data_IF_400017580055
#
_entry.id   IF_400017580055
#
_cell.length_a   1.000
_cell.length_b   1.000
_cell.length_c   1.000
_cell.angle_alpha   90.00
_cell.angle_beta   90.00
_cell.angle_gamma   90.00
#
_symmetry.space_group_name_H-M   'P 1'
#
loop_
_entity.id
_entity.type
_entity.pdbx_description
1 polymer ?
#
# COMPACT_ATOMS: atom_id res chain seq x y z
N UNK A 1 -36.96 85.67 19.16
CA UNK A 1 -36.48 87.25 18.70
C UNK A 1 -34.96 86.46 18.01
N UNK A 2 -34.80 86.43 16.60
CA UNK A 2 -33.68 87.17 15.72
C UNK A 2 -32.52 85.96 16.01
N UNK A 3 -32.15 85.27 14.82
CA UNK A 3 -31.05 84.77 14.07
C UNK A 3 -30.17 85.86 13.53
N UNK A 4 -29.13 85.57 13.58
CA UNK A 4 -28.40 85.30 12.06
C UNK A 4 -27.24 84.86 12.44
N UNK A 5 -25.97 83.86 11.68
CA UNK A 5 -25.98 83.93 10.11
C UNK A 5 -24.45 83.52 9.89
N UNK A 6 -23.99 82.80 9.00
CA UNK A 6 -22.94 82.67 7.92
C UNK A 6 -21.51 83.25 8.36
N UNK A 7 -20.71 82.18 8.09
CA UNK A 7 -19.73 81.35 6.99
C UNK A 7 -18.46 82.15 7.44
N UNK A 8 -17.23 81.53 7.39
CA UNK A 8 -15.79 81.16 6.55
C UNK A 8 -14.87 80.27 7.00
N UNK A 9 -14.63 79.09 6.86
CA UNK A 9 -13.23 78.87 6.38
C UNK A 9 -12.32 78.98 7.39
N UNK A 10 -11.11 77.73 8.01
CA UNK A 10 -9.76 77.46 7.52
C UNK A 10 -9.11 76.61 8.48
N UNK A 11 -8.65 75.29 7.88
CA UNK A 11 -7.49 74.67 7.95
C UNK A 11 -7.54 73.52 9.05
N UNK A 12 -7.40 72.36 8.88
CA UNK A 12 -6.75 71.04 8.81
C UNK A 12 -6.29 70.30 10.37
N UNK A 13 -6.61 69.24 10.23
CA UNK A 13 -6.54 68.11 10.71
C UNK A 13 -6.04 67.46 11.85
N UNK A 14 -6.40 66.08 11.68
CA UNK A 14 -6.17 65.17 12.70
C UNK A 14 -7.67 64.22 13.53
N UNK A 15 -7.38 63.45 12.43
CA UNK A 15 -8.05 62.05 13.51
C UNK A 15 -8.72 61.73 14.27
N UNK A 16 -9.80 61.05 13.89
CA UNK A 16 -11.28 59.83 14.65
C UNK A 16 -11.64 58.64 13.70
N UNK A 17 -10.42 57.54 14.06
CA UNK A 17 -11.05 56.26 13.61
C UNK A 17 -12.70 56.23 13.13
N UNK A 18 -12.57 55.95 11.95
CA UNK A 18 -13.78 54.99 11.06
C UNK A 18 -13.74 53.62 11.25
N UNK A 19 -13.97 52.58 12.09
CA UNK A 19 -14.41 51.04 12.35
C UNK A 19 -14.97 51.23 11.11
N UNK A 20 -14.46 50.55 9.96
CA UNK A 20 -15.06 49.89 8.54
C UNK A 20 -15.41 48.23 9.11
N UNK A 21 -15.83 47.80 9.58
CA UNK A 21 -16.04 46.13 9.83
C UNK A 21 -16.57 45.65 8.46
N UNK A 22 -15.45 45.19 7.49
CA UNK A 22 -15.72 44.94 5.88
C UNK A 22 -14.68 43.50 6.33
N UNK A 23 -15.50 42.60 5.92
CA UNK A 23 -15.01 40.95 5.14
C UNK A 23 -13.65 40.28 6.15
N UNK A 24 -13.50 39.26 6.30
CA UNK A 24 -13.77 37.99 5.15
C UNK A 24 -14.47 36.96 6.53
N UNK A 25 -15.82 36.39 6.33
CA UNK A 25 -16.29 35.30 6.74
C UNK A 25 -15.35 34.36 5.33
N UNK A 26 -14.32 34.01 5.84
CA UNK A 26 -13.55 32.83 4.78
C UNK A 26 -14.25 31.44 5.14
N UNK A 27 -15.20 31.07 4.31
CA UNK A 27 -15.50 29.83 4.05
C UNK A 27 -14.45 29.18 4.05
N UNK A 28 -14.44 28.19 5.15
CA UNK A 28 -13.23 27.27 4.94
C UNK A 28 -13.88 26.33 3.56
N UNK A 29 -13.47 26.14 2.30
CA UNK A 29 -13.63 25.38 1.46
C UNK A 29 -13.80 23.98 2.18
N UNK A 30 -14.76 23.56 2.73
CA UNK A 30 -13.71 21.77 2.47
C UNK A 30 -13.65 21.34 1.72
N UNK A 31 -12.37 21.18 1.37
CA UNK A 31 -11.59 20.36 0.45
C UNK A 31 -12.52 18.94 0.12
N UNK A 32 -13.20 18.98 -1.17
CA UNK A 32 -13.90 18.12 -1.54
C UNK A 32 -12.75 16.98 -1.60
N UNK A 33 -12.98 15.85 -0.84
CA UNK A 33 -12.28 14.55 -1.00
C UNK A 33 -12.34 14.42 -2.64
N UNK A 34 -10.91 13.79 -2.74
CA UNK A 34 -11.02 12.57 -4.19
C UNK A 34 -11.92 11.89 -4.15
N UNK A 35 -12.95 11.44 -5.16
CA UNK A 35 -14.04 10.26 -5.26
C UNK A 35 -13.10 9.23 -4.62
N UNK A 36 -14.15 8.31 -4.43
CA UNK A 36 -13.89 6.79 -4.17
C UNK A 36 -12.97 6.10 -5.39
N UNK A 37 -11.66 5.51 -5.66
CA UNK A 37 -11.60 4.42 -6.68
C UNK A 37 -12.20 3.66 -6.96
N UNK A 38 -12.26 3.75 -8.64
CA UNK A 38 -13.17 2.53 -9.01
C UNK A 38 -12.76 1.22 -9.20
N UNK A 39 -13.71 0.35 -9.65
CA UNK A 39 -13.52 -1.14 -8.97
C UNK A 39 -12.21 -0.85 -10.07
N UNK A 40 -12.34 -0.82 -11.45
CA UNK A 40 -11.34 -0.89 -12.50
C UNK A 40 -9.88 0.01 -12.17
N UNK A 41 -9.81 0.66 -11.52
CA UNK A 41 -8.54 1.80 -10.95
C UNK A 41 -8.22 0.86 -9.84
N UNK A 42 -8.58 0.41 -8.96
CA UNK A 42 -7.89 -1.01 -7.94
C UNK A 42 -7.55 -2.16 -8.46
N UNK A 43 -8.37 -2.46 -9.65
CA UNK A 43 -7.68 -4.00 -10.27
C UNK A 43 -6.57 -3.32 -11.04
N UNK A 44 -6.43 -2.40 -11.73
CA UNK A 44 -4.96 -2.11 -12.27
C UNK A 44 -3.63 -1.33 -11.16
N UNK A 45 -4.37 -1.13 -10.18
CA UNK A 45 -3.13 -1.19 -9.10
C UNK A 45 -2.88 -2.04 -8.64
N UNK A 46 -3.25 -3.15 -8.49
CA UNK A 46 -3.39 -4.56 -7.82
C UNK A 46 -2.21 -5.33 -8.71
N UNK A 47 -2.62 -5.29 -10.33
CA UNK A 47 -1.77 -5.53 -11.36
C UNK A 47 -0.74 -6.20 -11.04
N UNK A 48 0.22 -5.75 -10.53
CA UNK A 48 1.83 -5.63 -10.98
C UNK A 48 2.14 -6.69 -9.35
N UNK A 49 1.23 -7.02 -8.46
CA UNK A 49 1.58 -7.20 -7.30
C UNK A 49 0.48 -8.93 -6.84
N UNK A 50 -0.54 -8.62 -8.05
CA UNK A 50 -1.53 -9.94 -7.76
C UNK A 50 -1.43 -11.40 -7.47
N UNK A 51 -0.23 -11.85 -8.03
CA UNK A 51 0.43 -12.63 -8.38
C UNK A 51 1.24 -13.17 -7.50
N UNK A 52 1.62 -12.20 -6.33
CA UNK A 52 3.02 -12.75 -5.59
C UNK A 52 2.49 -14.14 -4.73
N UNK A 53 3.04 -14.59 -3.82
CA UNK A 53 2.32 -15.29 -3.18
C UNK A 53 2.00 -14.68 -1.74
N UNK A 54 0.70 -15.18 -1.17
CA UNK A 54 -0.17 -14.53 -0.43
C UNK A 54 0.38 -14.01 0.93
N UNK A 55 1.46 -14.78 1.09
CA UNK A 55 2.09 -14.27 2.52
C UNK A 55 3.20 -13.02 2.53
N UNK A 56 3.58 -12.87 1.24
CA UNK A 56 4.21 -11.67 0.46
C UNK A 56 2.83 -10.65 0.01
N UNK A 57 2.22 -11.07 -0.77
CA UNK A 57 1.21 -9.96 -0.93
C UNK A 57 0.45 -9.22 0.58
N UNK A 58 0.16 -10.19 1.33
CA UNK A 58 -0.44 -9.50 2.79
C UNK A 58 0.70 -8.24 2.93
N UNK A 59 2.27 -8.52 3.10
CA UNK A 59 3.16 -7.97 3.12
C UNK A 59 2.81 -6.61 3.08
N UNK A 60 3.28 -6.19 1.33
CA UNK A 60 2.89 -5.36 0.60
C UNK A 60 2.10 -4.33 0.81
N UNK A 61 0.45 -5.26 0.75
CA UNK A 61 -0.43 -4.04 1.13
C UNK A 61 -0.69 -3.64 2.81
N UNK A 62 -0.20 -4.37 3.42
CA UNK A 62 -0.18 -3.61 4.81
C UNK A 62 0.88 -2.44 4.37
N UNK A 63 2.57 -2.64 4.36
CA UNK A 63 3.48 -1.83 4.09
C UNK A 63 3.10 -0.49 3.68
N UNK A 64 2.40 -0.56 2.30
CA UNK A 64 1.83 0.40 1.16
C UNK A 64 1.29 1.62 2.32
N UNK A 65 0.59 1.24 3.36
CA UNK A 65 -0.22 2.12 4.03
C UNK A 65 0.89 3.02 4.68
N UNK A 66 2.22 2.61 5.10
CA UNK A 66 3.30 3.59 5.73
C UNK A 66 4.14 3.99 4.87
N UNK A 67 4.16 4.37 3.88
CA UNK A 67 5.00 5.06 2.62
C UNK A 67 6.22 5.95 3.15
N UNK A 68 6.40 6.69 3.94
CA UNK A 68 7.59 6.91 4.61
C UNK A 68 8.29 6.30 5.44
N UNK A 69 7.54 5.48 5.96
CA UNK A 69 9.04 4.00 6.25
C UNK A 69 9.09 3.24 4.90
N UNK A 70 8.80 3.06 4.18
CA UNK A 70 9.04 2.07 3.35
C UNK A 70 10.37 2.92 2.27
N UNK A 71 9.92 4.54 2.73
CA UNK A 71 11.26 4.93 1.81
C UNK A 71 12.26 5.22 2.24
N UNK A 72 12.40 5.00 4.12
CA UNK A 72 13.45 4.58 5.28
C UNK A 72 14.05 3.30 4.94
N UNK A 73 13.25 2.77 4.83
CA UNK A 73 13.56 1.39 4.75
C UNK A 73 14.46 0.78 3.38
N UNK A 74 13.87 1.29 2.13
CA UNK A 74 14.65 1.09 1.00
C UNK A 74 16.22 1.92 0.87
N UNK A 75 16.30 2.87 1.75
CA UNK A 75 17.07 3.62 1.48
C UNK A 75 18.11 3.11 2.86
N UNK A 76 17.82 2.13 3.87
CA UNK A 76 18.57 1.18 4.74
C UNK A 76 18.69 -0.07 4.17
N UNK A 77 18.48 -0.46 3.23
CA UNK A 77 18.69 -1.75 2.18
C UNK A 77 19.70 -1.44 1.39
N UNK A 78 19.40 -0.17 0.79
CA UNK A 78 20.41 0.25 -0.61
C UNK A 78 22.13 0.70 0.25
N UNK A 79 22.19 1.19 1.71
CA UNK A 79 22.98 1.46 2.35
C UNK A 79 24.05 0.45 2.96
N UNK A 80 22.86 -0.79 3.38
CA UNK A 80 23.23 -2.54 3.49
C UNK A 80 23.35 -4.12 2.47
N UNK A 81 23.92 -3.46 1.66
CA UNK A 81 23.75 -4.54 0.38
C UNK A 81 23.96 -5.98 0.56
N UNK A 82 24.98 -5.63 1.53
CA UNK A 82 25.54 -7.47 2.07
C UNK A 82 24.56 -8.23 2.87
N UNK A 83 23.58 -7.43 3.45
CA UNK A 83 22.69 -7.91 4.77
C UNK A 83 21.42 -8.54 3.94
N UNK A 84 20.87 -9.57 3.78
CA UNK A 84 20.26 -10.09 3.21
C UNK A 84 19.08 -10.82 3.78
N UNK A 85 17.66 -11.15 3.59
CA UNK A 85 16.97 -12.31 3.75
C UNK A 85 16.98 -11.79 5.49
N UNK A 86 16.50 -13.04 6.26
CA UNK A 86 16.71 -13.04 7.64
C UNK A 86 17.38 -11.93 8.79
N UNK A 87 18.76 -11.94 7.91
CA UNK A 87 19.78 -11.28 8.85
C UNK A 87 19.76 -9.69 8.43
N UNK A 88 18.92 -9.15 7.27
CA UNK A 88 18.12 -8.38 6.82
C UNK A 88 17.21 -7.52 7.67
N UNK A 89 16.25 -8.39 8.15
CA UNK A 89 14.97 -8.29 9.31
C UNK A 89 15.79 -7.98 10.47
N UNK A 90 16.38 -9.02 11.18
CA UNK A 90 17.10 -9.00 11.77
C UNK A 90 17.84 -7.34 12.44
N UNK A 91 18.80 -6.77 11.94
CA UNK A 91 19.33 -5.79 11.83
C UNK A 91 18.28 -4.44 11.84
N UNK A 92 16.87 -4.77 11.33
CA UNK A 92 16.37 -3.64 11.41
C UNK A 92 15.24 -3.81 12.62
N UNK A 93 15.69 -5.02 13.41
CA UNK A 93 14.46 -4.81 14.55
C UNK A 93 14.01 -3.61 15.65
N UNK A 94 15.30 -3.19 15.73
CA UNK A 94 15.24 -1.60 16.72
C UNK A 94 14.93 -0.36 16.21
N UNK A 95 14.25 -0.40 14.62
CA UNK A 95 13.82 0.34 13.78
C UNK A 95 12.12 0.75 14.02
N UNK A 96 12.22 1.99 14.42
CA UNK A 96 10.79 2.24 14.79
C UNK A 96 9.71 2.73 13.64
N UNK A 97 10.09 1.23 12.49
CA UNK A 97 8.93 0.94 11.94
C UNK A 97 7.65 0.07 11.93
N UNK A 98 6.85 -0.33 11.08
CA UNK A 98 5.86 -1.05 11.26
C UNK A 98 6.67 -2.46 11.12
N UNK A 99 6.01 -3.55 11.39
CA UNK A 99 6.53 -4.83 11.20
C UNK A 99 6.08 -5.14 10.12
N UNK A 100 5.51 -4.66 8.51
CA UNK A 100 4.66 -4.75 7.38
C UNK A 100 6.19 -4.15 6.56
N UNK A 101 6.62 -2.86 7.19
CA UNK A 101 7.76 -2.35 6.51
C UNK A 101 9.38 -3.35 7.28
N UNK A 102 9.15 -3.49 8.02
CA UNK A 102 10.55 -4.40 8.62
C UNK A 102 10.72 -5.91 7.59
N UNK A 103 9.58 -6.30 7.84
CA UNK A 103 9.45 -7.53 6.78
C UNK A 103 9.74 -7.29 5.27
N UNK A 104 9.73 -6.26 5.12
CA UNK A 104 10.18 -6.19 3.43
C UNK A 104 11.73 -6.14 2.93
N UNK A 105 12.58 -5.45 4.39
CA UNK A 105 14.00 -5.52 3.95
C UNK A 105 14.37 -7.01 3.39
N UNK A 106 13.86 -7.76 3.98
CA UNK A 106 14.08 -9.31 2.98
C UNK A 106 14.08 -9.19 1.42
N UNK A 107 13.09 -8.32 1.39
CA UNK A 107 12.57 -8.30 -0.39
C UNK A 107 13.07 -7.04 -1.03
N UNK A 108 14.42 -6.73 -0.83
CA UNK A 108 14.87 -5.99 -1.55
C UNK A 108 13.64 -4.99 -2.94
N UNK A 109 13.90 -6.11 -3.63
CA UNK A 109 13.11 -6.40 -5.24
C UNK A 109 11.69 -5.84 -5.09
N UNK A 110 10.90 -6.07 -4.02
CA UNK A 110 9.58 -5.25 -4.15
C UNK A 110 9.83 -3.72 -3.55
N UNK A 111 10.64 -3.49 -2.19
CA UNK A 111 11.06 -2.64 -1.70
C UNK A 111 11.27 -1.32 -2.35
N UNK A 112 12.13 -1.84 -3.40
CA UNK A 112 12.66 -1.01 -4.28
C UNK A 112 11.69 -0.18 -5.31
N UNK A 113 10.99 -0.93 -6.10
CA UNK A 113 9.57 -0.41 -6.92
C UNK A 113 8.49 -0.02 -5.92
N UNK A 114 8.78 -0.16 -4.74
CA UNK A 114 7.54 0.67 -3.76
C UNK A 114 8.23 1.89 -3.69
N UNK A 115 9.49 2.08 -3.27
CA UNK A 115 10.22 3.15 -3.07
C UNK A 115 10.23 4.15 -4.33
N UNK A 116 10.17 3.63 -5.52
CA UNK A 116 10.89 4.59 -6.99
C UNK A 116 9.23 4.89 -7.52
N UNK A 117 8.30 4.37 -6.97
CA UNK A 117 6.56 4.43 -7.36
C UNK A 117 5.89 4.88 -6.29
N UNK A 118 6.28 5.71 -5.68
CA UNK A 118 5.83 6.41 -4.37
C UNK A 118 4.25 7.08 -4.51
N UNK A 119 3.92 7.52 -5.69
CA UNK A 119 2.88 7.85 -6.02
C UNK A 119 1.53 6.50 -6.00
N UNK A 120 2.17 5.45 -6.83
CA UNK A 120 1.49 4.13 -6.72
C UNK A 120 1.85 3.29 -5.03
N UNK A 121 2.57 3.42 -4.31
CA UNK A 121 2.91 3.06 -3.21
C UNK A 121 1.53 3.41 -1.95
N UNK A 122 1.70 4.81 -2.46
CA UNK A 122 0.21 5.91 -1.83
C UNK A 122 -1.14 5.18 -1.69
N UNK A 123 -1.13 5.30 -3.12
CA UNK A 123 -2.46 5.06 -3.41
C UNK A 123 -3.00 3.76 -3.44
N UNK A 124 -1.86 2.81 -3.39
CA UNK A 124 -2.05 0.88 -3.09
C UNK A 124 -2.65 1.45 -1.85
N UNK A 125 -1.89 1.59 -0.50
CA UNK A 125 -2.08 2.01 0.64
C UNK A 125 -3.64 2.76 0.82
N UNK A 126 -3.57 3.76 0.14
CA UNK A 126 -5.47 4.53 0.62
C UNK A 126 -6.26 3.84 0.14
N UNK A 127 -5.91 2.70 -1.07
CA UNK A 127 -6.85 1.81 -1.63
C UNK A 127 -7.31 0.87 -0.44
N UNK A 128 -6.00 0.12 -0.20
CA UNK A 128 -6.49 -1.03 0.78
C UNK A 128 -6.87 -0.27 2.59
N UNK A 129 -6.76 0.73 2.37
CA UNK A 129 -7.38 1.37 3.95
C UNK A 129 -8.98 1.69 3.95
N UNK A 130 -9.12 2.10 3.06
CA UNK A 130 -10.32 2.48 2.40
C UNK A 130 -11.64 0.98 2.13
N UNK A 131 -10.57 0.19 1.74
CA UNK A 131 -11.52 -1.39 1.49
C UNK A 131 -10.84 -2.96 1.16
N UNK A 132 -10.32 -2.89 2.13
CA UNK A 132 -9.38 -4.38 2.25
C UNK A 132 -10.16 -4.93 1.27
N UNK A 133 -11.16 -5.24 1.25
CA UNK A 133 -12.49 -6.98 0.75
C UNK A 133 -12.04 -5.84 -1.01
N UNK A 134 -12.24 -4.98 -1.05
CA UNK A 134 -12.50 -4.66 -2.65
C UNK A 134 -10.73 -5.01 -3.63
N UNK A 135 -9.69 -4.70 -2.22
CA UNK A 135 -8.18 -4.92 -2.95
C UNK A 135 -7.84 -6.12 -3.21
N UNK A 136 -8.48 -7.02 -2.06
CA UNK A 136 -8.20 -8.52 -1.85
C UNK A 136 -9.09 -9.28 -3.38
N UNK A 137 -10.61 -8.57 -3.85
CA UNK A 137 -11.33 -9.03 -4.34
C UNK A 137 -10.65 -8.48 -5.95
N UNK A 138 -10.23 -8.01 -6.39
CA UNK A 138 -9.04 -7.32 -7.14
C UNK A 138 -7.93 -8.32 -7.30
N UNK A 139 -7.59 -9.01 -6.55
CA UNK A 139 -6.39 -9.55 -6.69
C UNK A 139 -6.86 -11.29 -7.20
N UNK A 140 -8.16 -11.57 -7.18
CA UNK A 140 -8.35 -13.03 -6.86
C UNK A 140 -9.11 -12.90 -8.47
N UNK A 141 -10.25 -11.70 -8.98
CA UNK A 141 -10.09 -11.87 -10.05
C UNK A 141 -9.03 -11.35 -11.25
N UNK A 142 -7.90 -10.95 -10.86
CA UNK A 142 -6.69 -10.98 -11.74
C UNK A 142 -6.06 -12.24 -11.51
N UNK A 143 -6.26 -12.83 -10.37
CA UNK A 143 -5.37 -14.40 -10.54
C UNK A 143 -6.29 -15.17 -11.12
N UNK A 144 -7.63 -15.06 -11.04
CA UNK A 144 -8.80 -16.08 -12.09
C UNK A 144 -8.40 -15.93 -13.63
N UNK A 145 -8.19 -14.56 -13.78
CA UNK A 145 -7.64 -14.31 -15.31
C UNK A 145 -6.30 -15.09 -15.77
N UNK A 146 -5.74 -14.85 -14.93
CA UNK A 146 -4.44 -15.34 -15.16
C UNK A 146 -4.27 -17.22 -15.14
N UNK A 147 -4.87 -17.75 -14.66
CA UNK A 147 -5.42 -19.16 -14.31
C UNK A 147 -5.94 -19.38 -15.42
N UNK A 148 -6.93 -18.63 -16.17
CA UNK A 148 -7.98 -18.52 -17.21
C UNK A 148 -7.08 -18.95 -18.79
N UNK A 149 -5.92 -17.74 -18.38
CA UNK A 149 -4.92 -17.90 -19.76
C UNK A 149 -3.88 -19.09 -19.86
N UNK A 150 -3.88 -19.53 -18.82
CA UNK A 150 -3.43 -20.63 -18.59
C UNK A 150 -1.22 -20.49 -17.96
N UNK A 151 -1.45 -19.12 -17.47
CA UNK A 151 -0.03 -18.41 -17.12
C UNK A 151 0.17 -18.95 -15.39
N UNK A 152 -0.90 -18.87 -14.81
CA UNK A 152 -0.82 -18.93 -13.52
C UNK A 152 -0.98 -20.65 -13.14
N UNK A 153 0.47 -21.49 -12.80
CA UNK A 153 0.58 -22.74 -12.61
C UNK A 153 1.27 -22.94 -11.32
N UNK A 154 1.38 -24.22 -11.30
CA UNK A 154 2.12 -24.63 -10.04
C UNK A 154 3.82 -24.96 -10.43
N UNK A 155 4.82 -25.02 -10.06
CA UNK A 155 6.32 -24.89 -10.26
C UNK A 155 6.89 -25.02 -9.25
N UNK A 156 8.64 -25.02 -9.46
CA UNK A 156 9.14 -25.23 -8.66
C UNK A 156 9.40 -23.75 -7.92
N UNK A 157 9.01 -22.98 -7.63
CA UNK A 157 9.10 -21.78 -7.03
C UNK A 157 7.67 -21.59 -6.37
N UNK A 158 6.19 -22.04 -7.17
CA UNK A 158 5.04 -21.67 -6.24
C UNK A 158 4.28 -22.99 -6.53
N UNK A 159 3.38 -23.07 -5.64
CA UNK A 159 2.16 -23.94 -5.70
C UNK A 159 0.83 -22.90 -5.53
N UNK A 160 -0.13 -23.29 -6.97
CA UNK A 160 -1.16 -22.80 -6.57
C UNK A 160 -2.17 -23.45 -6.35
N UNK A 161 -3.07 -23.41 -5.30
CA UNK A 161 -4.47 -23.87 -4.90
C UNK A 161 -5.39 -23.51 -5.08
N UNK A 162 -6.47 -24.23 -5.74
CA UNK A 162 -7.75 -23.97 -6.11
C UNK A 162 -8.91 -23.99 -5.28
N UNK A 163 -9.40 -23.42 -4.27
CA UNK A 163 -9.99 -24.06 -3.16
C UNK A 163 -11.49 -23.61 -3.58
N UNK A 164 -12.50 -24.51 -3.73
CA UNK A 164 -14.25 -23.44 -4.28
C UNK A 164 -14.82 -23.68 -2.68
N UNK A 165 -15.39 -22.16 -2.54
CA UNK A 165 -15.65 -22.46 -1.29
C UNK A 165 -17.25 -21.46 -1.11
N UNK A 166 -18.54 -22.12 0.21
CA UNK A 166 -19.57 -21.82 -0.46
C UNK A 166 -19.88 -20.34 -0.36
N UNK A 167 -20.78 -19.92 -0.96
CA UNK A 167 -21.78 -20.35 -1.50
C UNK A 167 -21.64 -20.81 -2.76
N UNK A 168 -20.59 -19.93 -3.74
CA UNK A 168 -19.61 -20.22 -4.79
C UNK A 168 -18.61 -19.71 -5.06
N UNK A 169 -17.88 -19.23 -4.46
CA UNK A 169 -16.10 -18.35 -4.34
C UNK A 169 -15.24 -19.56 -4.62
N UNK A 170 -14.83 -19.06 -5.77
CA UNK A 170 -13.55 -20.01 -6.45
C UNK A 170 -12.42 -19.31 -5.57
N UNK A 171 -11.53 -19.48 -4.68
CA UNK A 171 -10.59 -18.85 -4.23
C UNK A 171 -9.23 -19.46 -4.66
N UNK A 172 -7.99 -19.19 -5.28
CA UNK A 172 -6.89 -19.18 -5.56
C UNK A 172 -5.74 -18.62 -4.57
N UNK A 173 -5.27 -19.32 -4.16
CA UNK A 173 -3.75 -19.33 -3.47
C UNK A 173 -2.95 -19.47 -4.01
N UNK A 174 -1.81 -18.58 -3.74
CA UNK A 174 -0.22 -18.83 -4.53
C UNK A 174 0.39 -18.66 -2.89
N UNK A 175 1.11 -20.32 -2.56
CA UNK A 175 1.76 -20.67 -1.92
C UNK A 175 3.45 -21.03 -2.52
N UNK A 176 4.15 -20.43 -1.82
CA UNK A 176 5.60 -20.82 -2.22
C UNK A 176 5.87 -22.28 -2.49
N UNK A 177 6.57 -23.43 -3.22
CA UNK A 177 6.71 -24.57 -3.33
C UNK A 177 7.70 -24.88 -2.19
N UNK A 178 8.60 -24.21 -1.84
CA UNK A 178 9.16 -24.72 -0.56
C UNK A 178 8.79 -23.34 0.38
N UNK A 179 8.23 -24.01 1.83
CA UNK A 179 7.76 -23.28 2.56
C UNK A 179 9.04 -21.72 3.06
N UNK A 180 10.18 -22.37 3.22
CA UNK A 180 11.70 -22.00 3.60
C UNK A 180 11.49 -20.80 2.28
N UNK A 181 11.43 -20.79 1.36
CA UNK A 181 11.83 -19.73 0.21
C UNK A 181 10.66 -19.14 -0.75
N UNK A 182 10.81 -17.92 -0.77
CA UNK A 182 10.16 -16.96 -1.05
C UNK A 182 10.69 -16.34 -2.04
N UNK A 183 9.91 -17.45 -3.66
CA UNK A 183 10.77 -16.46 -4.90
C UNK A 183 9.96 -15.32 -5.27
N UNK A 184 10.09 -14.41 -5.69
CA UNK A 184 9.33 -12.95 -5.92
C UNK A 184 9.28 -13.08 -7.39
N UNK A 185 8.08 -13.17 -8.23
CA UNK A 185 7.71 -13.08 -9.46
C UNK A 185 7.98 -11.51 -10.14
N UNK A 186 7.96 -11.42 -11.29
CA UNK A 186 8.29 -10.63 -12.57
C UNK A 186 7.36 -10.77 -13.46
N UNK A 187 6.31 -9.77 -13.65
CA UNK A 187 5.79 -10.33 -15.20
C UNK A 187 5.12 -9.34 -15.80
N UNK A 188 4.94 -9.04 -16.43
CA UNK A 188 4.20 -8.00 -17.79
C UNK A 188 2.10 -8.39 -17.41
N UNK A 189 1.75 -7.58 -16.99
CA UNK A 189 0.15 -7.58 -16.67
C UNK A 189 -0.39 -7.73 -17.70
N UNK A 190 -0.29 -6.90 -18.65
CA UNK A 190 -0.69 -7.14 -20.42
C UNK A 190 -0.61 -8.60 -21.11
N UNK A 191 0.45 -9.41 -20.54
CA UNK A 191 0.50 -10.45 -20.88
C UNK A 191 0.09 -11.55 -20.43
N UNK A 192 0.22 -11.55 -18.81
CA UNK A 192 0.19 -12.50 -18.21
C UNK A 192 -1.81 -12.55 -18.27
N UNK A 193 -2.28 -11.36 -18.12
CA UNK A 193 -4.01 -11.15 -17.55
C UNK A 193 -4.56 -11.53 -18.83
N UNK A 194 -3.75 -11.53 -20.27
CA UNK A 194 -4.45 -11.10 -21.45
C UNK A 194 -5.08 -10.22 -21.79
N UNK A 195 -6.09 -9.97 -22.90
CA UNK A 195 -6.82 -8.64 -22.88
C UNK A 195 -6.97 -8.33 -22.09
N UNK A 196 -6.67 -6.90 -21.50
CA UNK A 196 -6.95 -5.71 -20.50
C UNK A 196 -8.13 -4.93 -20.81
N UNK A 197 -9.16 -5.28 -20.19
CA UNK A 197 -10.66 -5.05 -20.32
C UNK A 197 -11.09 -3.35 -19.98
N UNK A 198 -10.20 -2.35 -19.32
CA UNK A 198 -9.86 -1.10 -18.94
C UNK A 198 -9.14 -0.45 -19.64
N UNK A 199 -9.58 0.58 -20.85
CA UNK A 199 -8.33 1.62 -21.53
C UNK A 199 -7.80 2.35 -20.72
N UNK A 200 -9.47 2.99 -20.02
CA UNK A 200 -8.65 3.78 -18.91
C UNK A 200 -7.76 4.11 -17.63
N UNK A 201 -7.70 2.42 -17.02
CA UNK A 201 -6.64 2.42 -16.59
C UNK A 201 -6.38 1.08 -16.45
N UNK A 202 -5.09 1.73 -17.41
CA UNK A 202 -3.92 0.54 -17.83
C UNK A 202 -3.28 0.21 -16.66
N UNK A 203 -2.94 -1.45 -16.22
CA UNK A 203 -2.09 -1.57 -15.17
C UNK A 203 -0.66 -0.93 -15.30
N UNK A 204 0.02 -1.47 -14.24
CA UNK A 204 1.17 -0.93 -13.94
C UNK A 204 2.22 -1.85 -14.37
N UNK A 205 2.88 -1.98 -15.17
CA UNK A 205 4.05 -2.62 -15.50
C UNK A 205 5.42 -1.84 -14.94
N UNK A 206 6.05 -3.30 -13.81
CA UNK A 206 7.30 -3.04 -13.60
C UNK A 206 8.06 -3.73 -14.01
N UNK A 207 8.97 -2.58 -14.85
CA UNK A 207 10.23 -3.83 -15.20
C UNK A 207 10.78 -4.13 -14.10
N UNK A 208 11.63 -5.39 -14.13
CA UNK A 208 12.52 -5.86 -13.27
C UNK A 208 13.54 -5.74 -12.91
N UNK A 209 14.27 -5.46 -11.84
CA UNK A 209 15.83 -4.45 -12.27
C UNK A 209 16.46 -6.09 -12.14
N UNK A 210 17.82 -6.18 -13.22
CA UNK A 210 17.90 -7.30 -13.85
C UNK A 210 19.03 -7.84 -12.38
N UNK A 211 19.47 -7.15 -11.69
CA UNK A 211 20.19 -7.45 -10.57
C UNK A 211 19.70 -8.61 -9.89
N UNK A 212 18.14 -8.48 -9.82
CA UNK A 212 17.43 -9.28 -8.50
C UNK A 212 17.25 -10.74 -9.47
N UNK A 213 16.77 -10.71 -10.70
CA UNK A 213 16.52 -11.56 -11.71
C UNK A 213 17.61 -12.21 -12.76
N UNK A 214 18.53 -12.43 -12.48
CA UNK A 214 19.60 -12.99 -13.16
C UNK A 214 19.55 -14.10 -13.83
N UNK A 215 19.51 -14.33 -15.02
CA UNK A 215 19.18 -15.15 -16.21
C UNK A 215 17.50 -14.90 -16.82
N UNK A 216 16.74 -13.91 -16.11
CA UNK A 216 15.22 -13.70 -16.12
C UNK A 216 14.96 -13.44 -17.85
N UNK A 217 15.32 -14.46 -18.46
CA UNK A 217 14.29 -14.62 -19.82
C UNK A 217 12.17 -15.21 -18.58
N UNK A 218 11.65 -14.43 -19.43
CA UNK A 218 10.30 -14.96 -19.35
C UNK A 218 10.18 -15.98 -19.70
N UNK A 219 9.64 -16.72 -18.63
CA UNK A 219 9.22 -18.50 -18.89
C UNK A 219 7.88 -18.35 -18.44
N UNK A 220 7.04 -18.54 -19.64
CA UNK A 220 5.62 -18.57 -19.51
C UNK A 220 4.94 -16.96 -18.94
N UNK A 221 5.59 -15.82 -19.61
CA UNK A 221 5.19 -14.70 -18.70
C UNK A 221 6.00 -14.22 -17.70
N UNK A 222 6.47 -14.94 -16.74
CA UNK A 222 7.22 -14.53 -15.31
C UNK A 222 8.63 -14.69 -15.51
N UNK A 223 9.07 -14.49 -15.10
CA UNK A 223 11.05 -13.99 -14.20
C UNK A 223 10.68 -14.17 -13.13
N UNK A 224 11.35 -15.16 -12.47
CA UNK A 224 11.62 -15.35 -11.39
C UNK A 224 13.00 -14.53 -10.59
N UNK A 225 12.43 -13.96 -9.22
CA UNK A 225 13.42 -13.50 -8.54
C UNK A 225 14.54 -14.71 -7.58
N UNK A 226 15.64 -14.09 -7.43
CA UNK A 226 16.11 -14.75 -6.19
C UNK A 226 15.52 -15.37 -5.16
N UNK A 227 15.40 -16.90 -4.92
CA UNK A 227 14.49 -17.09 -3.71
C UNK A 227 15.95 -16.91 -2.65
N UNK A 228 14.23 -16.27 -1.53
CA UNK A 228 15.01 -15.77 -0.59
C UNK A 228 14.14 -16.73 0.81
N UNK A 229 15.42 -17.15 1.55
CA UNK A 229 15.25 -17.86 2.63
C UNK A 229 14.93 -16.85 3.57
N UNK A 230 13.20 -16.62 3.58
CA UNK A 230 12.56 -15.38 4.56
C UNK A 230 11.23 -16.04 5.04
N UNK A 231 11.13 -17.89 5.70
CA UNK A 231 9.63 -17.49 6.11
C UNK A 231 9.99 -16.75 7.61
N UNK A 232 11.14 -16.81 8.59
CA UNK A 232 11.00 -15.73 9.80
C UNK A 232 10.69 -14.58 9.35
N UNK A 233 10.58 -14.20 8.14
CA UNK A 233 10.55 -12.75 7.77
C UNK A 233 9.33 -12.32 7.34
N UNK A 234 7.84 -13.27 7.32
CA UNK A 234 6.27 -13.10 7.35
C UNK A 234 5.61 -13.38 8.23
N UNK A 235 4.30 -12.44 8.56
CA UNK A 235 4.17 -12.64 9.82
C UNK A 235 2.28 -12.65 9.43
N UNK A 236 2.00 -12.21 8.00
CA UNK A 236 0.35 -12.22 7.80
C UNK A 236 0.30 -13.15 6.42
N UNK A 237 -0.93 -13.12 6.67
CA UNK A 237 -1.23 -13.40 4.76
C UNK A 237 -3.18 -13.64 4.88
N UNK A 238 -3.43 -13.50 3.67
CA UNK A 238 -4.79 -12.86 2.60
C UNK A 238 -5.37 -13.52 3.52
N UNK A 239 -6.29 -13.39 3.84
CA UNK A 239 -8.06 -14.05 4.51
C UNK A 239 -8.77 -13.79 3.29
N UNK A 240 -8.78 -14.82 1.79
CA UNK A 240 -9.88 -14.60 1.07
C UNK A 240 -11.10 -14.97 1.35
N UNK A 241 -11.67 -15.54 2.44
CA UNK A 241 -13.33 -15.34 2.63
C UNK A 241 -13.78 -14.13 2.73
N UNK A 242 -12.96 -13.70 4.22
CA UNK A 242 -13.05 -12.70 4.59
C UNK A 242 -12.83 -10.84 4.04
N UNK A 243 -11.88 -10.86 3.18
CA UNK A 243 -11.29 -9.95 2.78
C UNK A 243 -10.54 -9.13 3.59
N UNK A 244 -9.91 -9.56 4.24
CA UNK A 244 -9.11 -9.20 5.08
C UNK A 244 -7.81 -10.04 5.10
N UNK A 245 -7.15 -8.87 6.31
CA UNK A 245 -5.45 -9.70 6.69
C UNK A 245 -5.27 -10.37 7.60
N UNK A 246 -4.93 -11.72 7.96
CA UNK A 246 -5.06 -12.03 9.40
C UNK A 246 -3.29 -12.10 9.86
N UNK A 247 -3.02 -11.84 11.13
CA UNK A 247 -2.00 -11.98 11.41
C UNK A 247 -1.34 -13.09 12.63
N UNK A 248 -0.32 -13.45 11.86
CA UNK A 248 0.10 -14.29 13.21
C UNK A 248 1.27 -13.60 14.33
N UNK A 249 0.84 -13.68 15.39
CA UNK A 249 1.24 -12.88 16.15
C UNK A 249 2.69 -13.57 16.63
N UNK A 250 2.76 -14.64 16.70
CA UNK A 250 4.57 -15.15 17.30
C UNK A 250 5.13 -14.73 16.05
N UNK A 251 4.70 -15.02 14.71
CA UNK A 251 5.88 -14.68 13.35
C UNK A 251 6.08 -13.41 13.68
N UNK A 252 5.13 -12.02 14.22
CA UNK A 252 4.85 -10.85 14.12
C UNK A 252 6.42 -10.39 15.62
N UNK A 253 6.11 -11.06 16.54
CA UNK A 253 7.20 -10.45 17.75
C UNK A 253 8.75 -11.41 17.39
N UNK A 254 8.55 -12.48 16.67
CA UNK A 254 9.78 -12.62 16.27
C UNK A 254 10.98 -11.66 15.36
N UNK A 255 9.40 -10.95 14.36
CA UNK A 255 10.30 -10.52 13.80
C UNK A 255 10.77 -8.62 14.45
N UNK A 256 9.73 -8.44 15.23
CA UNK A 256 10.02 -7.29 16.23
C UNK A 256 9.19 -7.63 17.76
N UNK A 257 10.06 -7.68 18.72
CA UNK A 257 9.79 -7.81 20.22
C UNK A 257 9.09 -7.23 20.81
N UNK A 258 8.82 -5.95 20.74
CA UNK A 258 8.71 -5.00 21.00
C UNK A 258 6.89 -4.75 20.04
N UNK A 259 6.75 -6.15 19.17
CA UNK A 259 5.54 -5.83 17.99
C UNK A 259 4.16 -5.75 19.60
N UNK A 260 3.80 -4.69 18.82
CA UNK A 260 2.17 -3.93 19.38
C UNK A 260 0.79 -4.88 19.42
N UNK A 261 0.53 -5.39 19.97
CA UNK A 261 -0.67 -6.58 19.87
C UNK A 261 -1.95 -5.62 20.00
N UNK A 262 -1.90 -4.26 19.98
CA UNK A 262 -3.02 -3.73 20.00
C UNK A 262 -3.67 -3.60 18.72
N UNK A 263 -2.56 -3.34 17.61
CA UNK A 263 -2.14 -3.40 15.68
C UNK A 263 -3.85 -4.89 15.18
N UNK A 264 -3.89 -5.71 16.17
CA UNK A 264 -4.20 -7.06 16.31
C UNK A 264 -5.75 -6.81 15.86
N UNK A 265 -6.88 -6.58 15.21
CA UNK A 265 -8.11 -6.76 15.94
C UNK A 265 -8.98 -7.91 16.14
N UNK A 266 -10.07 -7.71 16.17
CA UNK A 266 -11.02 -9.43 16.73
C UNK A 266 -10.33 -10.50 15.47
N UNK A 267 -10.73 -11.71 15.99
CA UNK A 267 -9.94 -12.74 15.17
C UNK A 267 -8.84 -12.75 14.55
N UNK A 268 -7.49 -12.11 14.85
CA UNK A 268 -6.76 -11.98 14.50
C UNK A 268 -5.86 -11.01 13.36
N UNK A 269 -7.20 -9.95 13.36
CA UNK A 269 -7.05 -9.32 11.74
C UNK A 269 -6.51 -7.88 12.00
N UNK A 270 -5.58 -8.08 10.87
CA UNK A 270 -4.65 -6.53 11.04
C UNK A 270 -5.12 -5.49 11.29
N UNK A 271 -5.05 -4.95 12.00
CA UNK A 271 -5.34 -3.13 11.94
C UNK A 271 -4.29 -2.16 11.41
N UNK A 272 -4.92 -0.83 11.01
CA UNK A 272 -3.66 0.12 10.73
C UNK A 272 -3.53 0.63 11.75
N UNK A 273 -2.24 0.90 11.97
CA UNK A 273 -1.33 2.23 13.42
C UNK A 273 -1.00 3.25 12.34
N UNK A 274 -1.78 4.50 13.03
CA UNK A 274 -1.57 5.55 12.68
C UNK A 274 -0.16 6.12 12.74
N UNK A 275 0.45 5.97 13.69
CA UNK A 275 1.78 6.09 14.10
C UNK A 275 3.22 6.15 13.63
N UNK A 276 2.33 5.03 12.49
CA UNK A 276 3.70 4.35 11.60
C UNK A 276 2.87 5.24 9.95
N UNK A 277 2.15 5.47 9.96
CA UNK A 277 1.63 6.44 8.73
C UNK A 277 2.58 8.39 9.15
N UNK A 278 3.21 8.00 10.05
CA UNK A 278 3.74 9.65 9.89
C UNK A 278 3.67 11.40 9.91
N UNK A 279 1.84 11.09 9.43
CA UNK A 279 1.28 12.39 9.26
C UNK A 279 0.96 12.34 7.31
N UNK A 280 1.89 11.54 6.83
CA UNK A 280 1.27 11.37 5.31
C UNK A 280 -0.43 11.42 4.94
N UNK A 281 -0.92 12.22 4.82
CA UNK A 281 -2.23 12.47 4.25
C UNK A 281 -3.15 10.94 3.65
N UNK A 282 -4.29 11.03 4.32
CA UNK A 282 -4.94 10.31 3.84
C UNK A 282 -5.72 10.62 2.41
N UNK A 283 -6.16 9.83 1.87
CA UNK A 283 -6.75 10.27 0.42
C UNK A 283 -8.29 11.08 0.69
N UNK A 284 -9.10 10.02 1.32
CA UNK A 284 -10.61 10.32 1.20
C UNK A 284 -11.05 10.49 3.11
N UNK A 285 -11.85 10.83 2.65
CA UNK A 285 -12.52 12.18 4.22
C UNK A 285 -12.93 10.88 5.15
N UNK A 286 -13.59 9.49 4.69
CA UNK A 286 -13.64 8.86 5.36
C UNK A 286 -12.21 8.14 6.10
N UNK A 287 -11.98 8.00 5.59
CA UNK A 287 -10.60 7.72 5.95
C UNK A 287 -9.62 8.30 6.80
N UNK A 288 -9.34 9.77 6.48
CA UNK A 288 -9.31 11.15 7.68
C UNK A 288 -10.05 10.70 8.69
N UNK A 289 -11.42 10.43 8.91
CA UNK A 289 -12.29 10.34 9.70
C UNK A 289 -12.53 9.50 11.00
N UNK A 290 -11.96 8.56 10.43
CA UNK A 290 -11.76 7.28 10.82
C UNK A 290 -10.13 7.04 11.93
N UNK A 291 -8.59 7.55 10.88
CA UNK A 291 -7.08 7.77 11.29
C UNK A 291 -6.63 9.06 11.54
N UNK A 292 -7.32 10.12 11.69
CA UNK A 292 -6.80 11.40 11.21
C UNK A 292 -7.02 11.88 12.79
N UNK A 293 -7.23 11.28 13.63
CA UNK A 293 -7.21 11.77 15.15
C UNK A 293 -5.48 12.04 16.09
#
# INVERSE_FOLDING_TARGET
MTLPCTVLLQRYAATILLVGLMAFGGAARAQDAPPPLKAEEIEALVAPIALYPDDLLSQVLMASTYPLEVVQAARWVKANPNVKGEAAVKAVENQNWDVSVKSLVAFPQVLEPMNDKLDWTQKLGDAFLADQKAVLDAAQRLRGRAQGEGNLQSNEQQTIIVEQAAPQQTVIKIEPADPQVIYVPAYNPTVIYGVWGYPAYPPFFWHPYPYYYPGGAFVRGFAWGVGVAAAGAIFGGCNWRRGDVNINVNRAVNIDRNFNRTNIGSGGKWQHNVSHRKGVPYRDSASREKYGG
#
